data_IF_075669352964
#
_entry.id   IF_075669352964
#
_cell.length_a   1.000
_cell.length_b   1.000
_cell.length_c   1.000
_cell.angle_alpha   90.00
_cell.angle_beta   90.00
_cell.angle_gamma   90.00
#
_symmetry.space_group_name_H-M   'P 1'
#
loop_
_entity.id
_entity.type
_entity.pdbx_description
1 polymer ?
#
# COMPACT_ATOMS: atom_id res chain seq x y z
N UNK A 1 7.11 0.30 -20.02
CA UNK A 1 8.54 0.47 -20.31
C UNK A 1 9.58 -0.35 -19.15
N UNK A 2 10.63 -0.72 -19.67
CA UNK A 2 11.26 -1.24 -18.66
C UNK A 2 13.01 -0.67 -19.20
N UNK A 3 13.48 0.00 -18.10
CA UNK A 3 13.42 0.02 -16.27
C UNK A 3 12.01 1.22 -16.27
N UNK A 4 11.38 0.94 -14.65
CA UNK A 4 10.69 2.06 -14.40
C UNK A 4 10.94 2.91 -13.87
N UNK A 5 10.87 4.35 -14.44
CA UNK A 5 11.09 5.61 -13.69
C UNK A 5 10.45 5.96 -12.37
N UNK A 6 10.73 6.10 -11.64
CA UNK A 6 9.75 6.58 -10.46
C UNK A 6 9.74 8.13 -10.41
N UNK A 7 8.66 9.04 -10.25
CA UNK A 7 8.23 9.89 -9.81
C UNK A 7 9.66 10.84 -8.56
N UNK A 8 10.10 11.60 -8.74
CA UNK A 8 10.82 12.50 -8.11
C UNK A 8 10.56 12.73 -6.32
N UNK A 9 9.34 12.74 -6.71
CA UNK A 9 8.35 13.41 -5.38
C UNK A 9 7.51 12.16 -4.81
N UNK A 10 7.84 11.30 -5.69
CA UNK A 10 6.86 9.76 -4.75
C UNK A 10 7.76 9.15 -3.62
N UNK A 11 6.79 8.51 -2.95
CA UNK A 11 7.68 7.77 -1.67
C UNK A 11 8.61 6.98 -1.56
N UNK A 12 8.29 6.10 -2.86
CA UNK A 12 9.45 4.90 -3.38
C UNK A 12 10.99 5.53 -3.93
N UNK A 13 10.48 6.91 -4.89
CA UNK A 13 11.72 7.64 -4.69
C UNK A 13 12.66 8.25 -4.15
N UNK A 14 12.01 8.54 -2.49
CA UNK A 14 12.76 8.86 -1.61
C UNK A 14 13.24 7.31 -0.52
N UNK A 15 12.39 6.75 -0.84
CA UNK A 15 12.97 5.57 -0.04
C UNK A 15 14.27 4.78 -0.46
N UNK A 16 14.05 4.46 -1.95
CA UNK A 16 15.24 4.18 -2.78
C UNK A 16 16.53 5.10 -2.76
N UNK A 17 16.28 6.54 -2.55
CA UNK A 17 17.25 7.60 -2.52
C UNK A 17 17.68 7.79 -1.05
N UNK A 18 17.17 6.96 0.01
CA UNK A 18 17.37 6.86 1.32
C UNK A 18 18.41 5.05 1.72
N UNK A 19 17.84 4.47 0.51
CA UNK A 19 18.14 3.34 1.12
C UNK A 19 19.53 2.98 0.01
N UNK A 20 19.95 3.73 -0.87
CA UNK A 20 20.89 3.00 -2.10
C UNK A 20 22.34 3.35 -0.67
N UNK A 21 22.95 2.31 -1.12
CA UNK A 21 23.92 2.18 -0.54
C UNK A 21 25.30 2.33 -1.66
N UNK A 22 26.93 1.99 -1.33
CA UNK A 22 27.83 1.32 -2.04
C UNK A 22 27.54 0.33 -2.25
N UNK A 23 28.00 -0.95 -2.99
CA UNK A 23 27.62 -2.07 -3.29
C UNK A 23 29.11 -2.63 -2.66
N UNK A 24 28.70 -4.07 -1.78
CA UNK A 24 30.29 -4.17 -0.91
C UNK A 24 30.73 -4.99 -1.88
N UNK A 25 32.12 -4.87 -2.08
CA UNK A 25 33.19 -5.64 -2.97
C UNK A 25 33.13 -7.32 -3.00
N UNK A 26 32.07 -7.93 -2.71
CA UNK A 26 31.72 -9.38 -3.16
C UNK A 26 30.68 -9.38 -3.88
N UNK A 27 29.97 -8.04 -4.07
CA UNK A 27 28.61 -7.94 -4.91
C UNK A 27 28.64 -8.43 -6.22
N UNK A 28 28.05 -9.82 -6.61
CA UNK A 28 27.73 -9.93 -8.37
C UNK A 28 26.76 -9.03 -8.49
N UNK A 29 27.01 -8.58 -9.88
CA UNK A 29 25.85 -7.67 -10.63
C UNK A 29 24.57 -8.66 -10.89
N UNK A 30 23.36 -8.27 -10.51
CA UNK A 30 22.15 -9.48 -10.41
C UNK A 30 21.79 -9.05 -11.49
N UNK A 31 21.17 -10.32 -12.36
CA UNK A 31 20.92 -9.74 -13.73
C UNK A 31 19.68 -10.04 -14.04
N UNK A 32 18.61 -9.54 -14.31
CA UNK A 32 17.22 -9.31 -14.17
C UNK A 32 16.46 -10.65 -14.63
N UNK A 33 16.01 -11.02 -13.95
CA UNK A 33 14.77 -12.42 -14.66
C UNK A 33 13.92 -11.76 -15.22
N UNK A 34 13.06 -13.20 -15.70
CA UNK A 34 11.85 -12.70 -16.40
C UNK A 34 10.89 -12.43 -15.55
N UNK A 35 10.41 -12.51 -14.37
CA UNK A 35 9.27 -12.17 -13.35
C UNK A 35 10.09 -10.84 -12.86
N UNK A 36 11.15 -10.39 -12.77
CA UNK A 36 11.73 -9.26 -12.64
C UNK A 36 11.19 -7.91 -13.11
N UNK A 37 11.01 -6.95 -11.98
CA UNK A 37 10.84 -5.38 -12.56
C UNK A 37 12.24 -4.81 -12.54
N UNK A 38 12.70 -4.11 -13.35
CA UNK A 38 13.98 -3.50 -13.49
C UNK A 38 13.26 -1.72 -12.81
N UNK A 39 14.21 -1.37 -11.55
CA UNK A 39 13.70 0.38 -11.24
C UNK A 39 15.09 0.86 -11.73
N UNK A 40 14.63 1.95 -12.11
CA UNK A 40 15.88 3.60 -12.00
C UNK A 40 16.17 3.67 -11.05
N UNK A 41 17.43 3.43 -10.40
CA UNK A 41 17.64 4.45 -9.29
C UNK A 41 17.63 6.23 -9.33
N UNK A 42 17.08 6.93 -8.80
CA UNK A 42 16.37 8.27 -8.97
C UNK A 42 17.62 8.81 -8.54
N UNK A 43 17.95 10.15 -9.44
CA UNK A 43 19.50 11.03 -8.97
C UNK A 43 19.43 11.67 -7.75
N UNK A 44 20.10 11.85 -7.14
CA UNK A 44 20.47 12.72 -5.74
C UNK A 44 21.63 13.16 -5.81
N UNK A 45 21.82 14.68 -5.44
CA UNK A 45 23.04 15.37 -5.35
C UNK A 45 23.85 14.28 -4.16
N UNK A 46 23.22 13.79 -3.35
CA UNK A 46 23.90 13.26 -2.07
C UNK A 46 25.21 12.13 -2.68
N UNK A 47 24.23 11.19 -3.17
CA UNK A 47 24.39 9.70 -3.78
C UNK A 47 24.76 9.69 -5.01
N UNK A 48 25.36 9.64 -5.90
CA UNK A 48 25.36 9.12 -7.50
C UNK A 48 25.13 7.95 -7.79
N UNK A 49 24.12 7.75 -8.45
CA UNK A 49 23.93 6.80 -8.75
C UNK A 49 24.62 5.22 -9.42
N UNK A 50 25.78 6.38 -10.30
CA UNK A 50 27.19 5.47 -10.65
C UNK A 50 28.07 4.90 -9.38
N UNK A 51 27.68 5.11 -8.31
CA UNK A 51 28.23 4.86 -6.93
C UNK A 51 27.87 4.05 -6.02
N UNK A 52 26.24 4.52 -5.92
CA UNK A 52 25.51 4.08 -5.03
C UNK A 52 23.88 3.49 -5.75
N UNK A 53 25.02 2.37 -6.21
CA UNK A 53 23.60 1.17 -6.98
C UNK A 53 23.60 0.06 -6.12
N UNK A 54 23.39 0.12 -4.58
CA UNK A 54 22.93 -1.12 -3.70
C UNK A 54 22.22 -0.58 -3.39
N UNK A 55 20.82 -1.56 -3.40
CA UNK A 55 19.83 -1.31 -2.26
C UNK A 55 19.72 -2.40 -1.12
N UNK A 56 20.19 -2.11 -0.07
CA UNK A 56 20.05 -3.23 1.33
C UNK A 56 18.65 -3.74 1.37
N UNK A 57 18.82 -5.28 1.95
CA UNK A 57 17.79 -5.91 2.30
C UNK A 57 16.82 -5.32 3.01
N UNK A 58 16.56 -4.38 3.56
CA UNK A 58 15.58 -3.61 4.53
C UNK A 58 15.26 -2.60 3.88
N UNK A 59 16.17 -1.96 2.88
CA UNK A 59 15.52 -1.02 1.63
C UNK A 59 14.53 -1.96 0.77
N UNK A 60 15.06 -3.17 -0.28
CA UNK A 60 14.00 -3.50 -0.67
C UNK A 60 12.92 -3.71 0.15
N UNK A 61 12.70 -4.58 1.46
CA UNK A 61 11.81 -5.05 2.24
C UNK A 61 10.58 -3.42 2.18
N UNK A 62 11.24 -2.52 2.70
CA UNK A 62 10.40 -1.62 3.42
C UNK A 62 9.97 -0.56 1.46
N UNK A 63 10.52 -1.00 0.59
CA UNK A 63 10.11 -0.80 -0.75
C UNK A 63 9.01 -1.42 -1.20
N UNK A 64 9.04 -2.59 -0.81
CA UNK A 64 7.60 -3.66 -1.35
C UNK A 64 6.91 -3.78 -0.36
N UNK A 65 7.20 -3.19 0.79
CA UNK A 65 5.79 -3.04 1.77
C UNK A 65 4.89 -1.51 1.71
N UNK A 66 6.02 -0.66 0.90
CA UNK A 66 5.09 0.53 0.51
C UNK A 66 4.57 0.44 -0.30
N UNK A 67 4.91 -0.52 -1.70
CA UNK A 67 4.32 -0.84 -2.63
C UNK A 67 2.93 -1.45 -2.51
N UNK A 68 2.95 -2.67 -1.28
CA UNK A 68 1.45 -3.17 -1.50
C UNK A 68 0.47 -2.42 -0.53
N UNK A 69 0.98 -1.22 0.26
CA UNK A 69 0.44 -0.84 0.75
C UNK A 69 -0.43 0.38 0.21
N UNK A 70 0.22 1.34 -0.85
CA UNK A 70 0.00 1.83 -1.77
C UNK A 70 -1.24 1.26 -2.48
N UNK A 71 -0.83 -0.15 -2.95
CA UNK A 71 -1.96 -0.80 -4.26
C UNK A 71 -3.01 -0.88 -2.83
N UNK A 72 -3.14 -1.39 -1.70
CA UNK A 72 -4.24 -1.56 -0.84
C UNK A 72 -4.99 -0.77 -0.74
N UNK A 73 -4.33 0.52 -0.33
CA UNK A 73 -5.32 2.05 -0.20
C UNK A 73 -5.58 2.11 -1.77
N UNK A 74 -5.13 2.39 -3.17
CA UNK A 74 -5.96 2.29 -4.14
C UNK A 74 -6.87 1.33 -4.29
N UNK A 75 -6.77 0.08 -4.04
CA UNK A 75 -7.80 -0.92 -4.36
C UNK A 75 -8.84 -0.43 -3.14
N UNK A 76 -9.10 -0.21 -2.01
CA UNK A 76 -9.81 0.36 -1.05
C UNK A 76 -10.89 1.43 -1.69
N UNK A 77 -10.01 2.55 -1.71
CA UNK A 77 -10.74 3.55 -2.41
C UNK A 77 -11.59 3.54 -3.13
N UNK A 78 -11.25 2.57 -4.55
CA UNK A 78 -11.68 2.70 -5.70
C UNK A 78 -12.90 1.60 -5.40
N UNK A 79 -12.84 0.45 -4.83
CA UNK A 79 -14.14 -0.22 -4.73
C UNK A 79 -14.67 0.16 -3.59
N UNK A 80 -14.72 0.63 -2.84
CA UNK A 80 -15.36 1.56 -1.47
C UNK A 80 -16.12 2.02 -1.92
N UNK A 81 -15.53 3.21 -2.84
CA UNK A 81 -16.31 4.31 -2.98
C UNK A 81 -17.42 4.30 -4.12
N UNK A 82 -17.07 3.45 -5.30
CA UNK A 82 -17.96 2.56 -6.24
C UNK A 82 -18.66 1.95 -6.37
N UNK A 83 -18.69 1.28 -4.69
CA UNK A 83 -20.00 0.46 -4.42
C UNK A 83 -20.97 1.35 -3.98
N UNK A 84 -20.77 2.49 -3.26
CA UNK A 84 -22.03 3.55 -3.28
C UNK A 84 -23.08 3.56 -4.35
N UNK A 85 -22.66 3.44 -6.12
CA UNK A 85 -23.28 3.31 -6.60
C UNK A 85 -24.10 2.60 -7.40
N UNK A 86 -24.29 1.08 -6.66
CA UNK A 86 -25.20 0.08 -7.33
C UNK A 86 -24.82 -0.55 -8.37
N UNK A 87 -23.61 -0.64 -8.26
CA UNK A 87 -22.97 -1.62 -9.10
C UNK A 87 -22.15 -2.69 -8.70
N UNK A 88 -22.26 -3.83 -9.23
CA UNK A 88 -21.66 -5.56 -8.21
C UNK A 88 -20.27 -5.32 -8.34
N UNK A 89 -19.97 -5.98 -7.04
CA UNK A 89 -18.61 -6.02 -6.49
C UNK A 89 -17.65 -6.40 -7.66
N UNK A 90 -18.05 -7.65 -8.44
CA UNK A 90 -17.19 -8.17 -9.51
C UNK A 90 -16.90 -7.22 -10.77
N UNK A 91 -18.30 -6.47 -11.03
CA UNK A 91 -17.93 -5.19 -12.16
C UNK A 91 -17.27 -3.81 -11.31
N UNK A 92 -17.12 -3.84 -10.56
CA UNK A 92 -16.25 -2.59 -10.11
C UNK A 92 -14.55 -3.18 -10.36
N UNK A 93 -14.80 -4.76 -9.87
CA UNK A 93 -13.04 -5.01 -10.07
C UNK A 93 -12.45 -5.12 -11.31
N UNK A 94 -13.51 -5.60 -12.18
CA UNK A 94 -12.86 -5.55 -13.57
C UNK A 94 -12.75 -4.34 -14.02
N UNK A 95 -13.56 -3.66 -13.88
CA UNK A 95 -13.25 -1.88 -13.91
C UNK A 95 -11.93 -1.88 -13.47
N UNK A 96 -11.94 -1.81 -12.20
CA UNK A 96 -10.69 -1.44 -11.41
C UNK A 96 -8.99 -2.08 -12.27
N UNK A 97 -8.93 -3.76 -12.58
CA UNK A 97 -8.23 -4.33 -13.39
C UNK A 97 -7.92 -3.33 -14.83
N UNK A 98 -9.14 -2.81 -15.76
CA UNK A 98 -8.72 -2.10 -16.46
C UNK A 98 -8.21 -1.07 -16.66
N UNK A 99 -8.30 -0.15 -15.80
CA UNK A 99 -8.10 1.30 -15.71
C UNK A 99 -6.93 1.48 -14.89
N UNK A 100 -6.26 -0.08 -14.08
CA UNK A 100 -4.91 0.27 -13.70
C UNK A 100 -4.09 -0.66 -14.97
N UNK A 101 -4.54 -1.32 -16.13
CA UNK A 101 -4.02 -2.18 -16.98
C UNK A 101 -3.27 -3.25 -16.18
N UNK A 102 -3.71 -4.01 -15.49
CA UNK A 102 -4.02 -5.39 -15.02
C UNK A 102 -4.66 -6.48 -15.71
N UNK A 103 -4.18 -7.31 -16.26
CA UNK A 103 -4.54 -8.48 -16.98
C UNK A 103 -5.79 -9.20 -16.63
N UNK A 104 -6.93 -9.26 -17.27
CA UNK A 104 -8.44 -10.02 -17.30
C UNK A 104 -7.71 -11.49 -16.82
N UNK A 105 -6.85 -11.89 -16.24
CA UNK A 105 -6.67 -13.35 -15.58
C UNK A 105 -7.24 -13.50 -14.34
N UNK A 106 -8.24 -14.80 -14.31
CA UNK A 106 -8.69 -15.27 -13.18
C UNK A 106 -7.85 -15.32 -12.01
N UNK A 107 -6.87 -15.16 -11.68
CA UNK A 107 -5.58 -14.86 -10.83
C UNK A 107 -5.61 -13.82 -10.12
N UNK A 108 -5.61 -12.73 -10.70
CA UNK A 108 -5.32 -11.58 -10.77
C UNK A 108 -7.15 -11.07 -9.88
N UNK A 109 -8.09 -11.54 -10.88
CA UNK A 109 -9.25 -11.14 -10.20
C UNK A 109 -9.59 -11.55 -8.64
N UNK A 110 -9.26 -13.16 -8.53
CA UNK A 110 -9.27 -13.75 -7.09
C UNK A 110 -8.50 -12.75 -6.19
N UNK A 111 -7.48 -12.80 -5.92
CA UNK A 111 -6.20 -11.82 -5.49
C UNK A 111 -6.77 -10.31 -5.32
N UNK A 112 -7.12 -9.71 -6.29
CA UNK A 112 -7.92 -8.10 -5.54
C UNK A 112 -9.23 -8.26 -5.00
N UNK A 113 -9.88 -9.26 -4.82
CA UNK A 113 -11.41 -9.74 -4.48
C UNK A 113 -10.89 -10.07 -3.16
N UNK A 114 -9.66 -11.09 -2.52
CA UNK A 114 -9.12 -11.70 -1.51
C UNK A 114 -8.73 -10.02 -1.11
N UNK A 115 -8.20 -9.10 -1.29
CA UNK A 115 -7.46 -8.27 -1.14
C UNK A 115 -8.60 -7.34 0.03
N UNK A 116 -9.74 -6.94 -1.02
CA UNK A 116 -10.93 -6.08 -0.81
C UNK A 116 -11.99 -6.94 0.26
N UNK A 117 -12.15 -8.03 0.30
CA UNK A 117 -12.89 -8.99 1.04
C UNK A 117 -12.21 -8.76 2.79
N UNK A 118 -10.76 -8.30 2.76
CA UNK A 118 -9.79 -8.62 4.11
C UNK A 118 -9.83 -7.03 4.09
N UNK A 119 -9.84 -5.87 3.52
CA UNK A 119 -9.91 -4.53 3.82
C UNK A 119 -10.86 -4.46 4.32
N UNK A 120 -12.18 -4.83 3.71
CA UNK A 120 -13.46 -4.79 4.37
C UNK A 120 -13.83 -5.10 5.80
N UNK A 121 -13.19 -6.16 6.17
CA UNK A 121 -13.15 -6.80 6.93
C UNK A 121 -12.73 -6.24 8.15
N UNK A 122 -11.50 -5.49 8.10
CA UNK A 122 -10.71 -4.54 8.73
C UNK A 122 -11.75 -3.27 9.04
N UNK A 123 -12.29 -2.61 8.34
CA UNK A 123 -12.63 -1.76 8.19
C UNK A 123 -14.03 -1.63 9.30
N UNK A 124 -14.83 -2.83 8.79
CA UNK A 124 -16.02 -3.52 9.47
C UNK A 124 -15.44 -3.45 11.41
N UNK A 125 -14.67 -4.50 11.55
CA UNK A 125 -14.47 -4.50 13.02
C UNK A 125 -13.48 -3.37 13.54
N UNK A 126 -12.92 -2.45 12.76
CA UNK A 126 -12.29 -1.18 13.71
C UNK A 126 -13.90 -0.27 13.94
N UNK A 127 -14.85 -0.35 12.73
CA UNK A 127 -15.72 0.72 12.89
C UNK A 127 -16.53 -0.09 14.03
N UNK A 128 -17.01 -1.09 14.41
CA UNK A 128 -17.37 -1.47 15.77
C UNK A 128 -17.14 -1.31 16.88
N UNK A 129 -15.69 -1.54 16.76
CA UNK A 129 -14.72 -1.02 17.90
C UNK A 129 -14.93 0.78 18.23
N UNK A 130 -15.07 1.07 17.33
CA UNK A 130 -15.55 2.65 17.91
C UNK A 130 -16.69 2.88 18.32
N UNK A 131 -17.77 2.61 17.75
CA UNK A 131 -18.96 2.51 18.17
C UNK A 131 -19.38 2.33 19.72
N UNK A 132 -18.54 0.76 20.10
CA UNK A 132 -18.44 0.41 21.16
C UNK A 132 -17.76 1.11 22.47
N UNK A 133 -16.25 2.15 21.85
CA UNK A 133 -15.52 3.23 22.97
C UNK A 133 -16.58 4.16 23.22
N UNK A 134 -17.29 4.77 21.80
CA UNK A 134 -18.04 5.41 22.05
C UNK A 134 -19.42 5.60 23.19
N UNK A 135 -19.89 4.30 23.23
CA UNK A 135 -21.26 4.06 23.98
C UNK A 135 -20.94 4.10 25.40
N UNK A 136 -19.62 3.35 25.65
CA UNK A 136 -18.86 3.04 27.04
C UNK A 136 -18.40 4.63 28.32
N UNK A 137 -17.73 5.42 27.28
CA UNK A 137 -17.88 7.30 27.56
C UNK A 137 -18.63 7.99 27.65
N UNK A 138 -19.92 7.43 26.95
CA UNK A 138 -21.20 8.32 27.25
C UNK A 138 -22.07 7.75 28.65
N UNK A 139 -21.52 6.20 28.80
CA UNK A 139 -22.07 6.13 30.14
C UNK A 139 -21.41 6.85 31.45
N UNK A 140 -20.03 6.58 31.53
CA UNK A 140 -19.61 7.53 32.75
C UNK A 140 -19.59 8.75 32.66
N UNK A 141 -19.88 9.30 31.85
CA UNK A 141 -20.38 10.77 31.72
C UNK A 141 -21.34 10.97 32.58
N UNK A 142 -22.57 9.87 32.10
CA UNK A 142 -23.92 9.80 32.79
C UNK A 142 -23.99 9.28 34.17
N UNK A 143 -22.94 8.40 34.64
CA UNK A 143 -23.15 8.26 36.18
C UNK A 143 -22.20 9.01 37.16
N UNK A 144 -21.59 10.12 36.33
CA UNK A 144 -21.14 11.24 37.44
C UNK A 144 -21.99 13.04 37.66
N UNK A 145 -22.88 12.68 36.69
CA UNK A 145 -23.78 13.78 36.84
C UNK A 145 -24.90 13.44 37.77
N UNK A 146 -25.13 12.19 38.11
CA UNK A 146 -26.02 11.85 39.13
C UNK A 146 -25.65 11.44 40.55
N UNK A 147 -24.51 11.86 40.66
CA UNK A 147 -23.91 11.73 42.15
C UNK A 147 -23.84 13.05 43.17
N UNK A 148 -23.97 14.47 42.06
CA UNK A 148 -23.74 15.84 42.41
C UNK A 148 -24.98 16.46 42.93
N UNK A 149 -26.47 15.69 43.19
CA UNK A 149 -27.57 16.10 43.73
C UNK A 149 -28.30 15.39 44.86
N UNK A 150 -27.41 15.20 46.30
CA UNK A 150 -27.90 15.07 47.43
C UNK A 150 -27.07 15.77 48.06
#
# INVERSE_FOLDING_TARGET
TDPVRLNNGSIESKLIKLTVVKPPASAIPHRKGEDEVAICIPYSKMRDPRTYNHITETGKRALLENIKNSFDVDCWTFLHDFGKIGKQQKDLIYLFMEQRGILEDGSCWDSIAKIYQRLRKNYLTNQCKRKKSTTSSRRNSKAEFSETEE
#
